data_IF_584336848991
#
_entry.id   IF_584336848991
#
_cell.length_a   1.000
_cell.length_b   1.000
_cell.length_c   1.000
_cell.angle_alpha   90.00
_cell.angle_beta   90.00
_cell.angle_gamma   90.00
#
_symmetry.space_group_name_H-M   'P 1'
#
loop_
_entity.id
_entity.type
_entity.pdbx_description
1 polymer ?
#
# COMPACT_ATOMS: atom_id res chain seq x y z
N UNK A 1 7.59 -38.63 19.94
CA UNK A 1 7.42 -37.58 20.46
C UNK A 1 7.54 -35.96 20.63
N UNK A 2 6.63 -35.64 20.66
CA UNK A 2 6.72 -34.09 20.30
C UNK A 2 7.21 -33.25 21.51
N UNK A 3 7.89 -32.88 21.36
CA UNK A 3 8.42 -32.07 22.77
C UNK A 3 7.00 -30.63 22.92
N UNK A 4 6.38 -30.79 24.03
CA UNK A 4 5.93 -30.18 24.45
C UNK A 4 5.81 -28.54 24.44
N UNK A 5 7.80 -28.17 25.05
CA UNK A 5 8.45 -26.96 25.42
C UNK A 5 8.05 -26.25 24.07
N UNK A 6 8.78 -26.99 23.26
CA UNK A 6 8.90 -26.22 21.73
C UNK A 6 7.67 -25.69 20.87
N UNK A 7 6.29 -26.45 21.66
CA UNK A 7 5.18 -25.42 21.17
C UNK A 7 4.98 -24.37 22.55
N UNK A 8 4.94 -24.41 23.19
CA UNK A 8 4.46 -23.43 24.37
C UNK A 8 5.57 -22.28 24.40
N UNK A 9 6.65 -22.33 23.46
CA UNK A 9 7.39 -21.56 23.50
C UNK A 9 7.39 -20.27 22.17
N UNK A 10 6.90 -20.99 20.85
CA UNK A 10 5.76 -20.70 19.68
C UNK A 10 4.61 -19.82 20.04
N UNK A 11 4.38 -20.66 21.11
CA UNK A 11 2.57 -19.98 21.50
C UNK A 11 2.78 -18.76 22.82
N UNK A 12 3.98 -18.82 22.89
CA UNK A 12 4.43 -17.45 23.71
C UNK A 12 4.99 -16.44 22.75
N UNK A 13 5.42 -16.50 22.25
CA UNK A 13 6.16 -15.97 21.13
C UNK A 13 4.92 -14.99 19.74
N UNK A 14 4.33 -16.02 19.68
CA UNK A 14 2.94 -15.58 19.11
C UNK A 14 1.84 -14.87 19.29
N UNK A 15 1.95 -14.97 20.67
CA UNK A 15 1.08 -14.17 21.86
C UNK A 15 1.32 -12.52 21.76
N UNK A 16 2.73 -12.48 21.81
CA UNK A 16 3.67 -11.34 22.32
C UNK A 16 3.31 -10.77 21.19
N UNK A 17 3.79 -10.75 19.89
CA UNK A 17 3.81 -10.71 18.32
C UNK A 17 2.24 -9.72 18.15
N UNK A 18 1.44 -10.24 18.66
CA UNK A 18 -0.09 -9.66 18.23
C UNK A 18 -0.17 -8.69 19.70
N UNK A 19 0.36 -8.79 20.25
CA UNK A 19 -0.17 -7.64 21.54
C UNK A 19 1.15 -6.12 20.78
N UNK A 20 2.28 -6.39 20.44
CA UNK A 20 2.75 -5.55 19.91
C UNK A 20 2.77 -4.86 18.61
N UNK A 21 2.06 -5.93 18.14
CA UNK A 21 1.10 -5.20 16.53
C UNK A 21 0.21 -4.52 16.83
N UNK A 22 -0.93 -4.79 17.81
CA UNK A 22 -1.86 -4.18 18.42
C UNK A 22 -1.55 -2.69 19.11
N UNK A 23 -0.39 -2.99 19.78
CA UNK A 23 0.35 -1.09 20.86
C UNK A 23 1.05 -0.54 19.48
N UNK A 24 1.62 -1.02 18.64
CA UNK A 24 2.03 0.06 17.51
C UNK A 24 0.41 0.18 17.02
N UNK A 25 -0.27 0.19 16.09
CA UNK A 25 -1.57 0.37 15.74
C UNK A 25 -2.33 1.41 16.42
N UNK A 26 -2.47 1.11 17.64
CA UNK A 26 -3.04 1.73 18.45
C UNK A 26 -2.00 3.35 18.51
N UNK A 27 -1.09 3.01 18.98
CA UNK A 27 0.14 4.34 19.09
C UNK A 27 -0.37 5.13 17.56
N UNK A 28 -0.32 4.57 16.69
CA UNK A 28 0.04 5.21 15.32
C UNK A 28 -1.24 6.23 15.01
N UNK A 29 -2.73 5.20 15.31
CA UNK A 29 -4.09 5.95 15.17
C UNK A 29 -3.57 7.25 16.23
N UNK A 30 -3.74 7.21 17.72
CA UNK A 30 -3.29 8.11 18.56
C UNK A 30 -2.11 9.13 17.79
N UNK A 31 -1.66 9.29 17.47
CA UNK A 31 -0.56 10.17 16.62
C UNK A 31 -1.45 10.32 15.59
N UNK A 32 -1.86 9.85 14.61
CA UNK A 32 -2.75 10.41 13.49
C UNK A 32 -3.87 11.35 13.94
N UNK A 33 -4.38 11.32 14.86
CA UNK A 33 -5.17 12.40 15.62
C UNK A 33 -4.80 13.89 15.56
N UNK A 34 -3.26 13.86 16.13
CA UNK A 34 -2.68 15.59 15.99
C UNK A 34 -3.36 16.19 17.20
N UNK A 35 -4.02 15.50 18.15
CA UNK A 35 -4.34 16.41 19.42
C UNK A 35 -5.84 16.33 19.23
N UNK A 36 -6.64 15.86 18.15
CA UNK A 36 -7.86 15.84 18.17
C UNK A 36 -8.76 14.57 19.16
N UNK A 37 -9.35 14.94 19.72
CA UNK A 37 -10.11 14.10 20.81
C UNK A 37 -10.58 12.40 20.26
N UNK A 38 -10.82 11.78 20.93
CA UNK A 38 -11.71 10.43 21.18
C UNK A 38 -12.96 10.42 19.71
N UNK A 39 -13.46 11.34 20.45
CA UNK A 39 -14.61 11.56 20.34
C UNK A 39 -14.81 12.41 19.09
N UNK A 40 -14.03 13.00 18.32
CA UNK A 40 -13.63 14.17 16.94
C UNK A 40 -13.36 12.72 16.26
N UNK A 41 -12.95 11.27 16.60
CA UNK A 41 -12.59 10.58 15.50
C UNK A 41 -14.39 10.18 15.58
N UNK A 42 -14.55 9.38 16.53
CA UNK A 42 -16.00 8.66 16.58
C UNK A 42 -17.06 9.64 15.16
N UNK A 43 -17.30 11.21 15.90
CA UNK A 43 -17.82 11.76 14.87
C UNK A 43 -17.21 11.54 13.22
N UNK A 44 -15.68 11.52 13.04
CA UNK A 44 -15.20 11.63 11.50
C UNK A 44 -15.71 10.31 11.47
N UNK A 45 -15.76 8.88 11.90
CA UNK A 45 -16.37 7.76 11.54
C UNK A 45 -17.85 7.31 11.04
N UNK A 46 -18.25 8.10 11.77
CA UNK A 46 -19.70 8.08 11.55
C UNK A 46 -20.27 8.75 10.31
N UNK A 47 -19.45 10.11 9.99
CA UNK A 47 -19.91 10.52 8.82
C UNK A 47 -19.50 10.01 7.38
N UNK A 48 -18.07 8.87 7.35
CA UNK A 48 -18.52 7.76 6.80
C UNK A 48 -18.73 6.97 6.39
N UNK A 49 -19.74 6.82 7.10
CA UNK A 49 -20.90 5.79 7.25
C UNK A 49 -20.54 4.71 8.24
N UNK A 50 -19.30 4.44 8.34
CA UNK A 50 -19.48 3.32 9.86
C UNK A 50 -18.76 3.64 11.34
N UNK A 51 -19.76 4.37 11.75
CA UNK A 51 -19.53 4.94 13.55
C UNK A 51 -18.73 4.01 13.98
N UNK A 52 -17.70 3.95 15.09
CA UNK A 52 -16.67 3.83 15.51
C UNK A 52 -17.25 4.18 16.61
N UNK A 53 -17.20 4.07 18.04
CA UNK A 53 -17.76 4.75 19.26
C UNK A 53 -16.75 5.54 20.23
N UNK A 54 -16.53 6.38 20.72
CA UNK A 54 -15.61 7.41 21.36
C UNK A 54 -15.15 6.19 22.27
N UNK A 55 -16.08 5.31 22.79
CA UNK A 55 -15.18 4.58 24.22
C UNK A 55 -14.71 3.05 23.06
N UNK A 56 -14.96 2.60 22.09
CA UNK A 56 -14.29 1.69 21.45
C UNK A 56 -12.34 2.15 20.54
N UNK A 57 -12.79 3.28 20.25
CA UNK A 57 -11.30 4.22 19.87
C UNK A 57 -10.51 4.08 21.91
N UNK A 58 -11.12 4.88 22.10
CA UNK A 58 -10.62 4.97 23.50
C UNK A 58 -9.95 4.05 24.22
N UNK A 59 -10.51 2.68 24.23
CA UNK A 59 -10.05 1.62 24.77
C UNK A 59 -8.89 0.74 23.92
N UNK A 60 -8.91 1.06 22.67
CA UNK A 60 -8.53 0.36 21.59
C UNK A 60 -6.97 1.27 21.86
N UNK A 61 -6.99 2.43 21.80
CA UNK A 61 -5.74 3.17 22.17
C UNK A 61 -5.21 2.98 23.61
N UNK A 62 -6.00 2.61 24.19
CA UNK A 62 -5.26 2.05 25.74
C UNK A 62 -4.85 0.69 26.45
N UNK A 63 -4.83 0.26 24.75
CA UNK A 63 -4.81 -1.56 24.87
C UNK A 63 -6.11 -2.09 26.11
N UNK A 64 -7.36 -1.84 26.00
CA UNK A 64 -8.12 -2.49 26.75
C UNK A 64 -9.01 -3.36 25.93
N UNK A 65 -9.23 -2.86 24.32
CA UNK A 65 -9.10 -3.51 23.42
C UNK A 65 -8.28 -4.38 22.62
N UNK A 66 -7.81 -5.37 22.24
CA UNK A 66 -6.76 -5.60 21.22
C UNK A 66 -7.07 -6.57 20.33
N UNK A 67 -8.55 -5.50 19.93
CA UNK A 67 -9.14 -6.44 18.95
C UNK A 67 -9.43 -5.22 17.81
N UNK A 68 -9.04 -4.76 16.74
CA UNK A 68 -9.20 -4.06 15.14
C UNK A 68 -9.51 -5.04 13.94
N UNK A 69 -11.15 -4.71 13.60
CA UNK A 69 -10.95 -5.60 12.53
C UNK A 69 -10.58 -5.09 11.24
N UNK A 70 -10.57 -5.21 9.65
CA UNK A 70 -10.20 -4.42 8.42
C UNK A 70 -11.05 -3.33 8.20
N UNK A 71 -12.40 -3.31 8.83
CA UNK A 71 -13.01 -1.98 8.08
C UNK A 71 -13.15 -1.34 8.79
N UNK A 72 -12.78 -1.40 10.32
CA UNK A 72 -12.23 -0.53 11.39
C UNK A 72 -11.33 0.32 10.99
N UNK A 73 -10.08 -0.36 10.89
CA UNK A 73 -8.79 -0.14 9.99
C UNK A 73 -8.94 1.04 8.99
N UNK A 74 -9.92 0.66 7.75
CA UNK A 74 -9.81 1.24 6.62
C UNK A 74 -10.40 2.76 6.95
N UNK A 75 -11.37 2.43 8.07
CA UNK A 75 -12.44 3.90 8.00
C UNK A 75 -11.46 4.45 9.45
N UNK A 76 -10.76 4.47 10.39
CA UNK A 76 -10.13 4.88 10.64
C UNK A 76 -8.97 5.70 9.98
N UNK A 77 -8.07 4.77 9.26
CA UNK A 77 -6.97 5.45 8.33
C UNK A 77 -7.86 6.79 7.02
N UNK A 78 -9.14 6.24 6.90
CA UNK A 78 -9.91 7.16 6.07
C UNK A 78 -10.13 8.89 7.20
N UNK A 79 -10.83 8.56 7.93
CA UNK A 79 -11.20 9.58 9.13
C UNK A 79 -9.99 10.18 9.38
N UNK A 80 -8.98 9.41 9.54
CA UNK A 80 -7.54 10.69 10.13
C UNK A 80 -6.93 11.01 9.23
N UNK A 81 -6.97 10.97 7.87
CA UNK A 81 -6.67 11.57 6.71
C UNK A 81 -4.80 11.08 6.59
N UNK A 82 -4.78 9.49 6.27
CA UNK A 82 -3.59 8.60 6.51
C UNK A 82 -3.86 7.58 5.34
N UNK A 83 -2.27 7.31 4.86
CA UNK A 83 -2.58 5.57 4.07
C UNK A 83 -2.93 4.96 5.32
N UNK A 84 -3.92 3.82 4.77
CA UNK A 84 -3.81 2.60 6.13
C UNK A 84 -2.49 1.96 6.35
N UNK A 85 -1.62 1.88 5.71
CA UNK A 85 -0.60 0.91 5.41
C UNK A 85 0.33 1.95 7.10
N UNK A 86 0.15 3.33 7.13
CA UNK A 86 0.70 4.17 7.96
C UNK A 86 0.32 3.84 9.51
N UNK A 87 -0.86 3.47 9.61
CA UNK A 87 -1.56 2.38 10.68
C UNK A 87 -0.75 1.45 11.34
N UNK A 88 -0.28 0.44 10.60
CA UNK A 88 0.02 -0.50 10.20
C UNK A 88 2.40 -0.61 10.70
N UNK A 89 2.59 0.32 9.91
CA UNK A 89 4.01 0.24 9.47
C UNK A 89 4.05 2.13 9.47
N UNK A 90 4.32 2.80 11.12
CA UNK A 90 4.30 3.98 10.93
C UNK A 90 5.98 4.94 11.19
N UNK A 91 6.55 4.33 11.14
CA UNK A 91 7.80 4.43 11.19
C UNK A 91 8.85 4.45 9.66
N UNK A 92 8.17 5.05 8.45
CA UNK A 92 9.00 5.21 7.53
C UNK A 92 10.07 5.80 7.42
N UNK A 93 11.26 5.51 6.58
CA UNK A 93 11.20 4.39 5.79
C UNK A 93 11.76 3.62 6.91
N UNK A 94 12.63 3.89 7.32
CA UNK A 94 13.60 3.24 8.26
C UNK A 94 13.61 2.54 9.62
N UNK A 95 12.44 2.81 10.44
CA UNK A 95 11.94 2.30 11.51
C UNK A 95 11.77 0.81 11.27
N UNK A 96 12.11 0.09 12.24
CA UNK A 96 11.98 -1.52 12.55
C UNK A 96 10.50 -1.79 12.96
N UNK A 97 10.29 -2.77 12.36
CA UNK A 97 9.05 -3.39 12.73
C UNK A 97 8.94 -5.26 12.31
N UNK A 98 8.30 -5.79 13.37
CA UNK A 98 8.89 -7.51 13.64
C UNK A 98 6.92 -7.48 12.45
N UNK A 99 7.06 -7.69 11.41
CA UNK A 99 6.25 -7.88 9.95
C UNK A 99 5.15 -9.26 10.00
N UNK A 100 6.26 -10.15 10.36
CA UNK A 100 5.37 -11.84 10.97
C UNK A 100 6.57 -11.70 12.04
N UNK A 101 5.73 -12.73 13.02
CA UNK A 101 6.64 -13.80 14.14
C UNK A 101 8.20 -14.00 13.63
N UNK A 102 8.69 -13.27 14.09
CA UNK A 102 10.37 -13.49 14.15
C UNK A 102 10.72 -13.03 13.23
N UNK A 103 10.29 -12.05 12.47
CA UNK A 103 10.84 -11.45 11.36
C UNK A 103 10.58 -10.03 10.81
N UNK A 104 11.34 -9.52 11.26
CA UNK A 104 12.21 -8.28 11.71
C UNK A 104 12.71 -7.40 10.34
N UNK A 105 11.84 -6.36 9.98
CA UNK A 105 12.20 -5.95 8.24
C UNK A 105 11.97 -4.15 8.84
N UNK A 106 12.90 -3.14 7.77
CA UNK A 106 12.10 -1.35 8.03
C UNK A 106 10.88 -1.63 7.47
N UNK A 107 10.26 -0.52 7.46
CA UNK A 107 9.14 -0.18 7.27
C UNK A 107 8.56 0.11 6.21
N UNK A 108 9.64 0.43 5.21
CA UNK A 108 9.54 0.20 4.01
C UNK A 108 9.20 -1.37 3.39
N UNK A 109 10.30 -1.73 3.51
CA UNK A 109 9.87 -3.46 3.48
C UNK A 109 8.75 -4.08 3.99
N UNK A 110 8.29 -3.80 4.73
CA UNK A 110 7.05 -3.82 5.36
C UNK A 110 5.82 -3.24 4.33
N UNK A 111 5.79 -2.18 3.73
CA UNK A 111 4.91 -0.99 3.45
C UNK A 111 5.01 -2.39 1.65
N UNK A 112 6.20 -2.52 0.88
CA UNK A 112 6.34 -2.58 -0.39
C UNK A 112 5.97 -4.42 -0.27
N UNK A 113 5.85 -5.07 0.60
CA UNK A 113 5.34 -6.28 0.77
C UNK A 113 3.84 -6.03 1.01
N UNK A 114 3.04 -5.63 1.78
CA UNK A 114 1.67 -5.61 2.04
C UNK A 114 1.16 -4.58 0.60
N UNK A 115 1.90 -3.94 -0.19
CA UNK A 115 1.29 -3.51 -1.39
C UNK A 115 1.58 -4.48 -2.23
N UNK A 116 2.17 -5.39 -2.41
CA UNK A 116 2.76 -6.79 -2.92
C UNK A 116 3.69 -6.03 -4.56
N UNK A 117 4.54 -5.03 -3.93
CA UNK A 117 5.39 -4.17 -4.41
C UNK A 117 6.93 -5.27 -4.77
N UNK A 118 6.95 -6.00 -3.46
CA UNK A 118 8.04 -6.52 -3.61
C UNK A 118 7.49 -7.67 -2.48
N UNK A 119 8.66 -8.60 -2.51
CA UNK A 119 8.65 -9.94 -1.74
C UNK A 119 9.25 -9.43 -0.16
N UNK A 120 9.17 -10.26 1.29
CA UNK A 120 9.65 -9.93 2.07
C UNK A 120 10.97 -11.21 1.93
N UNK A 121 12.50 -10.80 2.80
CA UNK A 121 13.25 -11.04 2.46
C UNK A 121 13.24 -13.12 2.45
N UNK A 122 12.68 -13.48 3.86
CA UNK A 122 12.22 -14.60 3.83
C UNK A 122 11.77 -15.05 2.71
N UNK A 123 11.17 -14.61 1.60
CA UNK A 123 10.49 -14.87 0.48
C UNK A 123 11.00 -14.68 -0.47
N UNK A 124 11.48 -14.14 -0.86
CA UNK A 124 12.47 -13.60 -2.05
C UNK A 124 13.15 -14.71 -2.88
N UNK A 125 13.30 -15.86 -2.65
CA UNK A 125 13.67 -17.43 -3.11
C UNK A 125 12.29 -17.92 -4.05
N UNK A 126 11.39 -17.68 -3.50
CA UNK A 126 9.97 -18.33 -4.02
C UNK A 126 9.48 -17.72 -4.91
N UNK A 127 9.16 -19.00 -6.01
CA UNK A 127 8.01 -18.42 -7.11
C UNK A 127 7.48 -17.43 -7.17
N UNK A 128 7.29 -16.55 -7.69
CA UNK A 128 6.48 -15.11 -7.55
C UNK A 128 5.01 -15.29 -7.92
N UNK A 129 4.14 -14.97 -7.38
CA UNK A 129 2.90 -15.80 -7.46
C UNK A 129 2.00 -15.03 -8.42
N UNK A 130 0.78 -15.14 -9.15
CA UNK A 130 0.29 -14.93 -9.90
C UNK A 130 -0.36 -13.14 -9.64
N UNK A 131 -0.76 -13.51 -8.22
CA UNK A 131 -1.54 -12.00 -7.89
C UNK A 131 -0.15 -10.92 -7.75
N UNK A 132 0.67 -11.45 -6.80
CA UNK A 132 1.94 -10.39 -7.05
C UNK A 132 2.68 -9.93 -8.54
N UNK A 133 2.67 -10.33 -9.13
CA UNK A 133 2.91 -10.64 -10.77
C UNK A 133 1.73 -9.56 -11.22
N UNK A 134 0.49 -9.94 -10.85
CA UNK A 134 -0.38 -9.19 -11.34
C UNK A 134 -0.39 -7.72 -11.00
N UNK A 135 -0.15 -7.67 -9.43
CA UNK A 135 0.07 -6.79 -8.63
C UNK A 135 1.23 -5.16 -9.40
N UNK A 136 2.41 -5.74 -9.14
CA UNK A 136 3.43 -5.51 -10.09
C UNK A 136 2.96 -5.03 -11.38
N UNK A 137 2.61 -5.73 -12.34
CA UNK A 137 2.11 -5.04 -13.40
C UNK A 137 1.05 -4.08 -13.76
N UNK A 138 0.38 -4.28 -12.78
CA UNK A 138 -0.29 -3.30 -12.55
C UNK A 138 -0.13 -1.73 -11.92
N UNK A 139 0.55 -1.93 -10.97
CA UNK A 139 1.44 -0.95 -10.60
C UNK A 139 2.36 -0.08 -11.51
N UNK A 140 3.20 -0.93 -12.39
CA UNK A 140 4.01 -0.80 -13.69
C UNK A 140 3.09 0.16 -14.79
N UNK A 141 2.06 -0.53 -14.94
CA UNK A 141 0.88 0.20 -15.92
C UNK A 141 0.64 1.21 -15.57
N UNK A 142 -0.02 1.69 -14.20
CA UNK A 142 -0.16 3.07 -13.83
C UNK A 142 0.79 3.95 -13.46
N UNK A 143 1.97 3.63 -13.13
CA UNK A 143 3.08 4.37 -13.29
C UNK A 143 3.71 5.24 -14.44
N UNK A 144 3.52 4.12 -15.71
CA UNK A 144 3.79 4.19 -17.37
C UNK A 144 2.56 5.38 -17.65
N UNK A 145 1.82 5.07 -17.34
CA UNK A 145 0.07 5.80 -17.55
C UNK A 145 0.23 7.26 -17.13
N UNK A 146 0.56 7.53 -15.61
CA UNK A 146 0.46 8.76 -15.20
C UNK A 146 1.81 9.58 -15.76
N UNK A 147 3.11 9.01 -15.94
CA UNK A 147 3.91 9.93 -16.26
C UNK A 147 4.28 9.78 -17.93
N UNK A 148 3.42 9.91 -18.48
CA UNK A 148 4.04 9.91 -19.72
C UNK A 148 4.27 11.74 -20.53
N UNK A 149 3.24 12.25 -20.45
CA UNK A 149 3.28 13.77 -20.66
C UNK A 149 4.95 13.87 -19.89
N UNK A 150 5.10 13.86 -18.99
CA UNK A 150 6.26 14.44 -18.21
C UNK A 150 7.58 14.08 -18.46
N UNK A 151 7.60 11.97 -18.54
CA UNK A 151 8.95 12.07 -19.17
C UNK A 151 9.23 12.27 -20.54
N UNK A 152 8.13 12.15 -21.48
CA UNK A 152 8.30 12.33 -22.96
C UNK A 152 9.24 13.77 -22.83
N UNK A 153 8.43 14.94 -22.20
CA UNK A 153 9.18 16.52 -21.82
C UNK A 153 10.40 16.30 -21.03
N UNK A 154 10.59 15.62 -20.36
CA UNK A 154 11.77 15.78 -19.42
C UNK A 154 13.02 14.97 -20.69
N UNK A 155 12.50 13.68 -21.02
CA UNK A 155 13.54 13.16 -22.74
C UNK A 155 13.95 14.27 -23.28
N UNK A 156 13.08 14.91 -23.47
CA UNK A 156 13.04 16.30 -25.01
C UNK A 156 14.06 17.52 -23.75
N UNK A 157 14.28 17.74 -23.38
CA UNK A 157 14.56 18.70 -22.25
C UNK A 157 16.38 18.04 -21.99
N UNK A 158 16.33 16.96 -21.64
CA UNK A 158 17.84 16.64 -21.18
C UNK A 158 18.60 16.07 -22.87
N UNK A 159 17.76 15.38 -23.53
CA UNK A 159 18.63 15.07 -25.24
C UNK A 159 19.03 16.35 -25.57
N UNK A 160 18.95 17.12 -24.96
CA UNK A 160 19.52 19.05 -25.87
C UNK A 160 19.59 19.06 -26.82
N UNK A 161 19.41 18.88 -27.88
CA UNK A 161 19.29 19.62 -29.13
C UNK A 161 18.41 18.78 -30.66
N UNK A 162 18.19 19.57 -31.40
CA UNK A 162 18.31 20.00 -32.60
C UNK A 162 16.55 19.45 -33.46
N UNK A 163 16.13 20.49 -34.06
CA UNK A 163 15.45 19.97 -35.63
C UNK A 163 14.36 19.39 -35.67
N UNK A 164 14.72 18.45 -34.57
CA UNK A 164 13.38 17.70 -35.49
C UNK A 164 12.17 16.91 -34.24
N UNK A 165 11.73 17.68 -33.39
CA UNK A 165 11.22 17.44 -32.21
C UNK A 165 9.72 17.15 -32.20
N UNK A 166 9.09 17.28 -33.76
CA UNK A 166 7.86 16.55 -33.13
C UNK A 166 7.85 14.96 -33.79
N UNK A 167 9.05 14.38 -34.55
CA UNK A 167 8.97 12.84 -34.92
C UNK A 167 9.23 12.09 -33.92
N UNK A 168 10.75 12.80 -33.21
CA UNK A 168 11.14 12.45 -31.68
C UNK A 168 10.12 12.05 -30.97
N UNK A 169 8.78 12.88 -30.62
CA UNK A 169 8.08 12.78 -30.19
C UNK A 169 7.04 12.18 -30.35
N UNK A 170 6.72 11.78 -31.79
CA UNK A 170 5.75 10.74 -31.71
C UNK A 170 6.30 9.29 -32.33
N UNK A 171 7.79 9.31 -32.31
CA UNK A 171 8.31 8.11 -31.90
C UNK A 171 8.12 7.49 -30.21
N UNK A 172 8.61 8.39 -29.93
CA UNK A 172 8.08 7.97 -28.22
C UNK A 172 6.52 7.22 -27.61
N UNK A 173 6.10 8.19 -28.08
CA UNK A 173 4.82 8.39 -27.87
C UNK A 173 4.20 7.18 -28.61
N UNK A 174 4.36 6.18 -29.46
CA UNK A 174 3.67 4.89 -30.32
C UNK A 174 4.60 3.93 -29.27
N UNK A 175 5.94 4.28 -29.20
CA UNK A 175 6.69 3.05 -27.93
C UNK A 175 6.39 3.07 -26.82
N UNK A 176 5.86 4.22 -26.14
CA UNK A 176 4.95 4.07 -24.91
C UNK A 176 3.93 3.62 -24.97
N UNK A 177 2.50 3.94 -25.98
CA UNK A 177 2.09 3.06 -26.37
C UNK A 177 1.48 1.38 -26.36
N UNK A 178 2.71 0.94 -27.19
CA UNK A 178 3.11 -0.28 -27.20
C UNK A 178 3.65 -1.24 -25.87
N UNK A 179 4.28 -0.57 -25.16
CA UNK A 179 4.16 -0.46 -23.44
C UNK A 179 3.29 -0.96 -22.86
N UNK A 180 2.39 0.52 -23.06
CA UNK A 180 1.15 -0.29 -22.51
C UNK A 180 -0.14 -1.28 -22.75
N UNK A 181 0.41 -1.51 -24.57
CA UNK A 181 -0.67 -2.54 -24.86
C UNK A 181 0.05 -3.73 -24.42
N UNK A 182 1.30 -3.81 -24.06
CA UNK A 182 1.77 -5.19 -23.38
C UNK A 182 1.59 -5.27 -22.17
N UNK A 183 1.76 -4.40 -21.70
CA UNK A 183 1.17 -4.53 -19.93
C UNK A 183 -0.55 -4.78 -19.88
N UNK A 184 -0.97 -4.48 -20.98
CA UNK A 184 -2.49 -4.91 -20.95
C UNK A 184 -2.41 -6.13 -21.36
N UNK A 185 -1.60 -6.88 -22.34
CA UNK A 185 -2.87 -7.95 -22.21
C UNK A 185 -1.58 -9.11 -21.14
N UNK A 186 -0.43 -8.89 -20.53
CA UNK A 186 0.19 -9.69 -19.87
C UNK A 186 -0.59 -9.40 -18.54
N UNK A 187 -1.18 -8.22 -18.16
CA UNK A 187 -2.09 -8.25 -16.90
C UNK A 187 -3.59 -9.18 -17.62
N UNK A 188 -4.08 -9.12 -18.68
CA UNK A 188 -4.94 -9.79 -18.71
C UNK A 188 -5.07 -11.70 -18.18
N UNK A 189 -3.40 -11.46 -19.60
CA UNK A 189 -2.96 -13.31 -19.15
C UNK A 189 -3.09 -13.70 -17.22
N UNK A 190 -2.32 -12.40 -16.51
CA UNK A 190 -2.38 -13.03 -15.36
C UNK A 190 -4.03 -13.00 -14.61
N UNK A 191 -4.66 -12.56 -15.46
CA UNK A 191 -5.73 -13.12 -14.60
C UNK A 191 -6.71 -11.64 -14.42
N UNK A 192 -5.75 -10.53 -14.39
CA UNK A 192 -6.47 -8.95 -13.98
C UNK A 192 -7.43 -8.43 -15.27
N UNK A 193 -8.26 -7.31 -14.58
CA UNK A 193 -9.13 -6.31 -15.57
C UNK A 193 -8.22 -5.47 -16.16
N UNK A 194 -8.50 -5.36 -17.51
CA UNK A 194 -8.76 -3.79 -18.09
C UNK A 194 -9.48 -3.64 -19.54
N UNK A 195 -9.93 -2.55 -18.90
CA UNK A 195 -11.02 -1.72 -19.30
C UNK A 195 -11.02 -1.94 -20.76
N UNK A 196 -11.82 -2.03 -21.64
CA UNK A 196 -11.52 -1.76 -23.32
C UNK A 196 -11.42 -0.50 -24.45
N UNK A 197 -11.74 0.50 -23.17
CA UNK A 197 -11.58 1.98 -23.41
C UNK A 197 -10.21 2.52 -22.67
N UNK A 198 -8.85 2.30 -23.54
CA UNK A 198 -7.65 3.29 -22.99
C UNK A 198 -7.82 4.74 -23.73
N UNK A 199 -8.68 4.96 -23.10
CA UNK A 199 -8.96 6.78 -23.41
C UNK A 199 -9.71 6.95 -22.15
N UNK A 200 -9.58 6.69 -21.16
CA UNK A 200 -9.86 6.89 -19.74
C UNK A 200 -7.96 7.48 -19.31
N UNK A 201 -8.08 8.94 -19.24
CA UNK A 201 -7.38 9.37 -17.98
C UNK A 201 -6.97 8.30 -16.86
N UNK A 202 -5.28 7.96 -16.71
CA UNK A 202 -5.41 7.23 -15.03
C UNK A 202 -5.32 7.87 -14.13
N UNK A 203 -5.47 9.15 -13.95
CA UNK A 203 -5.94 10.36 -12.91
C UNK A 203 -7.05 10.78 -12.55
N UNK A 204 -8.27 10.15 -14.03
CA UNK A 204 -9.69 10.00 -13.26
C UNK A 204 -10.20 11.29 -13.13
N UNK A 205 -9.77 12.08 -13.86
CA UNK A 205 -10.52 13.86 -14.60
C UNK A 205 -11.02 13.36 -15.52
N UNK A 206 -12.66 13.34 -15.03
CA UNK A 206 -13.70 13.93 -15.82
C UNK A 206 -13.27 15.21 -16.85
N UNK A 207 -13.00 15.42 -18.16
CA UNK A 207 -12.99 16.14 -18.77
C UNK A 207 -14.14 16.80 -18.68
N UNK A 208 -14.70 18.13 -18.11
CA UNK A 208 -15.73 18.77 -18.66
C UNK A 208 -15.34 19.38 -19.37
#
# INVERSE_FOLDING_TARGET
MLDPHKYQLVCVDMAQWVEDLHERVAAAVRDARRGHSAQWLADETARLGYPISRSAIANYENGRKKTLDIAELLVLAAALDVPPVMLLFPEQPDGVVEVLPGESVTSIVAAEWFSGSDDLPSMRDRPVSKSANLMRLAHRRYEWSRYLTSRISLRLKLNGDSHNVPERRAEWERQYLDEIRQMNAEIRAAGGYVADDDARDPAGGRNA
#
